data_IF_182052302046
#
_entry.id   IF_182052302046
#
_cell.length_a   1.000
_cell.length_b   1.000
_cell.length_c   1.000
_cell.angle_alpha   90.00
_cell.angle_beta   90.00
_cell.angle_gamma   90.00
#
_symmetry.space_group_name_H-M   'P 1'
#
loop_
_entity.id
_entity.type
_entity.pdbx_description
1 polymer ?
#
# COMPACT_ATOMS: atom_id res chain seq x y z
N UNK A 1 -19.06 18.63 -6.02
CA UNK A 1 -20.46 18.41 -6.08
C UNK A 1 -20.71 17.63 -7.06
N UNK A 2 -20.40 17.15 -8.32
CA UNK A 2 -21.13 16.48 -8.95
C UNK A 2 -20.67 14.93 -9.27
N UNK A 3 -19.47 14.15 -8.65
CA UNK A 3 -19.09 12.98 -8.42
C UNK A 3 -20.32 12.35 -8.07
N UNK A 4 -21.33 13.02 -7.14
CA UNK A 4 -22.49 11.61 -6.52
C UNK A 4 -23.80 11.86 -7.86
N UNK A 5 -23.69 12.48 -8.39
CA UNK A 5 -24.40 12.17 -10.01
C UNK A 5 -24.43 11.22 -10.76
N UNK A 6 -22.49 10.85 -10.88
CA UNK A 6 -22.34 10.01 -11.64
C UNK A 6 -22.07 8.39 -11.11
N UNK A 7 -22.56 8.37 -9.95
CA UNK A 7 -22.36 7.11 -8.97
C UNK A 7 -23.94 6.68 -9.29
N UNK A 8 -24.95 5.92 -10.20
CA UNK A 8 -25.76 5.35 -10.31
C UNK A 8 -26.99 5.54 -8.72
N UNK A 9 -27.78 6.45 -8.69
CA UNK A 9 -29.39 6.59 -8.64
C UNK A 9 -30.36 5.59 -7.41
N UNK A 10 -29.61 4.87 -6.97
CA UNK A 10 -29.51 3.58 -5.90
C UNK A 10 -30.57 4.50 -4.65
N UNK A 11 -31.75 4.28 -4.70
CA UNK A 11 -32.63 2.98 -4.94
C UNK A 11 -33.33 3.55 -6.34
N UNK A 12 -33.82 2.26 -7.46
CA UNK A 12 -34.70 3.16 -8.06
C UNK A 12 -35.80 4.03 -7.62
N UNK A 13 -35.71 4.57 -8.44
CA UNK A 13 -37.19 5.62 -8.08
C UNK A 13 -38.54 4.51 -8.51
N UNK A 14 -38.94 4.64 -7.66
CA UNK A 14 -40.68 3.77 -8.16
C UNK A 14 -40.73 4.89 -9.45
N UNK A 15 -41.01 3.89 -10.95
CA UNK A 15 -41.94 4.72 -12.17
C UNK A 15 -42.92 5.61 -11.05
N UNK A 16 -42.35 7.14 -11.01
CA UNK A 16 -43.97 7.74 -11.26
C UNK A 16 -44.98 8.06 -11.94
N UNK A 17 -46.00 7.09 -11.54
CA UNK A 17 -47.10 7.22 -11.97
C UNK A 17 -47.35 8.31 -13.01
N UNK A 18 -47.29 8.81 -13.84
CA UNK A 18 -48.06 9.65 -15.05
C UNK A 18 -49.35 10.28 -14.33
N UNK A 19 -49.22 10.82 -13.24
CA UNK A 19 -50.34 11.10 -12.41
C UNK A 19 -49.89 11.57 -10.81
N UNK A 20 -49.59 12.72 -11.08
CA UNK A 20 -48.95 13.65 -9.91
C UNK A 20 -50.37 14.32 -9.35
N UNK A 21 -51.54 13.36 -8.90
CA UNK A 21 -52.71 13.16 -8.16
C UNK A 21 -51.94 13.20 -6.62
N UNK A 22 -51.30 14.20 -6.46
CA UNK A 22 -51.81 14.89 -4.78
C UNK A 22 -52.93 14.91 -4.80
N UNK A 23 -53.82 13.72 -3.95
CA UNK A 23 -55.04 13.85 -3.59
C UNK A 23 -55.13 14.94 -2.82
N UNK A 24 -55.33 16.42 -3.51
CA UNK A 24 -55.83 17.36 -2.89
C UNK A 24 -57.51 17.30 -2.91
N UNK A 25 -58.09 17.25 -1.92
CA UNK A 25 -59.81 17.09 -2.08
C UNK A 25 -60.34 18.13 -3.01
N UNK A 26 -60.56 17.91 -4.64
CA UNK A 26 -61.58 18.59 -5.48
C UNK A 26 -62.97 18.50 -5.16
N UNK A 27 -63.30 19.57 -4.63
CA UNK A 27 -64.93 19.96 -4.32
C UNK A 27 -65.45 19.80 -5.56
N UNK A 28 -66.81 18.67 -5.82
CA UNK A 28 -67.07 19.20 -7.70
C UNK A 28 -67.71 20.03 -7.91
N UNK A 29 -67.13 20.45 -8.71
CA UNK A 29 -68.20 21.77 -9.52
C UNK A 29 -69.04 20.84 -10.66
N UNK A 30 -70.03 21.25 -11.12
CA UNK A 30 -70.68 20.59 -12.12
C UNK A 30 -70.75 21.74 -13.25
N UNK A 31 -70.08 21.59 -13.80
CA UNK A 31 -70.31 21.86 -15.44
C UNK A 31 -68.97 21.69 -16.31
N UNK A 32 -69.52 20.89 -17.51
CA UNK A 32 -68.76 20.19 -18.19
C UNK A 32 -67.85 21.16 -19.08
N UNK A 33 -66.76 20.98 -19.14
CA UNK A 33 -65.91 21.11 -20.64
C UNK A 33 -64.68 20.71 -20.57
N UNK A 34 -64.98 19.80 -21.83
CA UNK A 34 -63.42 18.59 -21.90
C UNK A 34 -62.22 19.88 -22.13
N UNK A 35 -61.02 19.11 -21.55
CA UNK A 35 -59.65 19.94 -21.70
C UNK A 35 -59.21 18.51 -22.67
N UNK A 36 -58.68 18.49 -23.81
CA UNK A 36 -57.70 17.79 -24.88
C UNK A 36 -56.59 17.47 -24.15
N UNK A 37 -56.29 16.56 -23.87
CA UNK A 37 -55.09 15.89 -23.03
C UNK A 37 -53.86 15.36 -24.35
N UNK A 38 -53.10 16.55 -24.56
CA UNK A 38 -51.87 16.59 -25.12
C UNK A 38 -50.85 15.60 -24.92
N UNK A 39 -51.12 14.38 -25.27
CA UNK A 39 -49.82 13.27 -24.85
C UNK A 39 -48.37 14.03 -25.78
N UNK A 40 -47.37 14.27 -24.81
CA UNK A 40 -45.92 14.16 -25.41
C UNK A 40 -45.68 13.15 -25.10
N UNK A 41 -45.34 12.67 -26.16
CA UNK A 41 -44.20 11.70 -26.30
C UNK A 41 -43.10 12.35 -25.86
N UNK A 42 -42.75 11.49 -24.96
CA UNK A 42 -41.79 10.99 -24.12
C UNK A 42 -40.74 9.57 -24.17
N UNK A 43 -39.45 9.88 -24.66
CA UNK A 43 -38.93 8.71 -24.91
C UNK A 43 -38.45 8.17 -23.83
N UNK A 44 -38.79 6.38 -24.06
CA UNK A 44 -39.06 5.59 -22.69
C UNK A 44 -37.97 5.53 -21.61
N UNK A 45 -37.72 5.84 -20.56
CA UNK A 45 -37.20 6.37 -19.20
C UNK A 45 -36.44 5.02 -19.19
N UNK A 46 -37.37 3.91 -19.26
CA UNK A 46 -37.10 2.58 -19.25
C UNK A 46 -35.56 1.57 -19.55
N UNK A 47 -35.68 2.47 -20.97
CA UNK A 47 -34.48 2.24 -21.80
C UNK A 47 -33.12 2.56 -21.52
N UNK A 48 -33.15 4.12 -20.98
CA UNK A 48 -31.94 3.91 -20.22
C UNK A 48 -31.81 4.40 -18.78
N UNK A 49 -32.74 3.28 -18.53
CA UNK A 49 -32.17 2.96 -16.89
C UNK A 49 -31.91 1.58 -17.19
N UNK A 50 -32.36 0.63 -17.90
CA UNK A 50 -31.36 -0.92 -18.43
C UNK A 50 -30.37 -0.80 -19.03
N UNK A 51 -30.32 0.00 -19.34
CA UNK A 51 -28.59 0.12 -20.13
C UNK A 51 -27.52 0.15 -19.00
N UNK A 52 -28.19 1.44 -17.90
CA UNK A 52 -27.02 1.92 -16.99
C UNK A 52 -26.60 0.87 -15.66
N UNK A 53 -27.70 -0.04 -15.63
CA UNK A 53 -27.56 -1.19 -14.37
C UNK A 53 -26.67 -1.82 -15.02
N UNK A 54 -26.79 -2.54 -16.04
CA UNK A 54 -25.90 -3.25 -16.38
C UNK A 54 -24.14 -3.05 -16.40
N UNK A 55 -24.15 -1.73 -16.80
CA UNK A 55 -22.87 -1.41 -16.63
C UNK A 55 -22.58 -1.62 -15.30
N UNK A 56 -22.89 -0.88 -14.04
CA UNK A 56 -22.55 -1.28 -12.82
C UNK A 56 -22.61 -2.58 -12.45
N UNK A 57 -22.92 -3.73 -12.58
CA UNK A 57 -23.48 -4.78 -12.14
C UNK A 57 -22.53 -5.61 -13.39
N UNK A 58 -21.93 -4.87 -14.28
CA UNK A 58 -21.21 -5.84 -14.89
C UNK A 58 -19.59 -5.45 -14.13
N UNK A 59 -19.17 -4.47 -14.12
CA UNK A 59 -18.15 -3.33 -12.95
C UNK A 59 -17.97 -4.83 -12.01
N UNK A 60 -19.07 -4.84 -11.05
CA UNK A 60 -19.40 -5.17 -9.87
C UNK A 60 -18.39 -6.76 -9.62
N UNK A 61 -19.57 -7.15 -10.98
CA UNK A 61 -18.95 -8.69 -11.39
C UNK A 61 -18.06 -9.47 -12.02
N UNK A 62 -17.56 -8.26 -13.03
CA UNK A 62 -16.00 -8.58 -13.17
C UNK A 62 -15.45 -8.63 -12.61
N UNK A 63 -15.41 -7.05 -11.69
CA UNK A 63 -14.59 -7.62 -10.28
C UNK A 63 -14.62 -8.33 -9.03
N UNK A 64 -15.76 -8.85 -8.65
CA UNK A 64 -15.97 -10.30 -7.47
C UNK A 64 -15.11 -11.53 -8.30
N UNK A 65 -15.19 -11.39 -9.45
CA UNK A 65 -15.11 -12.69 -10.57
C UNK A 65 -13.26 -12.80 -10.56
N UNK A 66 -12.55 -11.72 -10.76
CA UNK A 66 -11.44 -11.69 -11.10
C UNK A 66 -10.66 -11.33 -9.89
N UNK A 67 -11.69 -11.30 -8.69
CA UNK A 67 -11.38 -11.01 -7.25
C UNK A 67 -11.38 -12.21 -6.38
N UNK A 68 -12.20 -13.24 -6.95
CA UNK A 68 -12.74 -14.74 -6.98
C UNK A 68 -11.81 -15.65 -7.16
N UNK A 69 -11.04 -15.08 -8.58
CA UNK A 69 -10.40 -16.09 -9.42
C UNK A 69 -8.96 -15.86 -8.45
N UNK A 70 -8.34 -14.88 -7.97
CA UNK A 70 -7.11 -14.37 -7.75
C UNK A 70 -7.15 -14.65 -6.62
N UNK A 71 -7.99 -15.08 -5.82
CA UNK A 71 -8.11 -15.57 -4.33
C UNK A 71 -7.82 -17.07 -4.48
N UNK A 72 -9.23 -17.82 -5.36
CA UNK A 72 -8.92 -19.13 -5.28
C UNK A 72 -7.48 -19.85 -6.33
N UNK A 73 -6.91 -18.91 -6.78
CA UNK A 73 -5.61 -19.21 -7.11
C UNK A 73 -4.98 -19.07 -6.08
N UNK A 74 -4.65 -17.94 -5.44
CA UNK A 74 -3.95 -17.53 -4.07
C UNK A 74 -3.88 -18.92 -3.05
N UNK A 75 -5.21 -19.05 -2.64
CA UNK A 75 -5.35 -20.38 -1.66
C UNK A 75 -4.89 -21.66 -2.83
N UNK A 76 -5.17 -22.09 -3.92
CA UNK A 76 -4.68 -23.10 -4.47
C UNK A 76 -3.16 -23.31 -4.71
N UNK A 77 -2.38 -22.19 -4.47
CA UNK A 77 -1.29 -22.31 -4.84
C UNK A 77 -0.61 -22.53 -3.08
N UNK A 78 -1.26 -21.66 -2.25
CA UNK A 78 -0.78 -22.04 -0.66
C UNK A 78 -1.01 -23.23 -0.02
N UNK A 79 -2.31 -23.79 -0.38
CA UNK A 79 -2.45 -25.40 -0.42
C UNK A 79 -1.82 -26.20 -1.56
N UNK A 80 -1.58 -26.37 -2.69
CA UNK A 80 -0.74 -27.10 -3.12
C UNK A 80 0.46 -26.25 -3.69
N UNK A 81 1.82 -26.19 -3.58
CA UNK A 81 2.41 -25.18 -3.89
C UNK A 81 3.06 -26.15 -4.55
N UNK A 82 3.85 -25.40 -5.86
CA UNK A 82 3.88 -26.50 -7.03
C UNK A 82 4.85 -27.79 -6.69
N UNK A 83 4.41 -28.86 -7.00
CA UNK A 83 5.64 -30.14 -6.97
C UNK A 83 6.81 -29.33 -7.31
N UNK A 84 7.58 -29.38 -5.72
CA UNK A 84 8.93 -28.78 -6.93
C UNK A 84 9.84 -29.59 -7.88
N UNK A 85 9.34 -30.14 -9.14
CA UNK A 85 9.41 -30.96 -9.87
C UNK A 85 10.92 -30.10 -10.69
N UNK A 86 11.54 -29.87 -10.16
CA UNK A 86 13.08 -29.04 -10.66
C UNK A 86 13.60 -28.52 -9.31
N UNK A 87 13.58 -28.18 -8.09
CA UNK A 87 14.27 -28.04 -7.18
C UNK A 87 14.58 -29.26 -6.59
N UNK A 88 15.31 -30.16 -7.70
CA UNK A 88 16.27 -31.83 -6.91
C UNK A 88 16.78 -30.44 -6.04
N UNK A 89 17.04 -30.68 -4.76
CA UNK A 89 17.64 -30.46 -3.27
C UNK A 89 19.04 -31.11 -3.45
N UNK A 90 19.33 -29.94 -4.73
CA UNK A 90 21.02 -30.04 -4.85
C UNK A 90 21.59 -29.83 -3.40
N UNK A 91 21.52 -31.21 -2.51
CA UNK A 91 22.31 -31.42 -1.67
C UNK A 91 23.69 -30.89 -2.18
N UNK A 92 24.57 -29.82 -1.77
CA UNK A 92 25.30 -29.46 -1.36
C UNK A 92 26.54 -29.45 -2.66
N UNK A 93 25.96 -28.52 -3.78
CA UNK A 93 26.78 -28.60 -5.04
C UNK A 93 27.14 -26.73 -4.42
N UNK A 94 27.45 -26.16 -3.45
CA UNK A 94 28.22 -24.61 -3.05
C UNK A 94 28.35 -23.63 -4.64
N UNK A 95 27.38 -23.23 -5.33
CA UNK A 95 27.12 -22.26 -6.67
C UNK A 95 26.62 -21.20 -5.18
N UNK A 96 28.05 -20.65 -4.93
CA UNK A 96 27.05 -18.75 -4.97
C UNK A 96 26.46 -18.63 -6.22
N UNK A 97 24.91 -19.06 -5.97
CA UNK A 97 24.21 -18.99 -7.33
C UNK A 97 23.78 -17.38 -6.53
N UNK A 98 23.74 -16.08 -6.98
CA UNK A 98 23.28 -15.07 -6.62
C UNK A 98 22.05 -14.69 -6.88
N UNK A 99 21.20 -15.57 -7.05
CA UNK A 99 19.99 -15.88 -7.11
C UNK A 99 19.08 -15.18 -5.84
N UNK A 100 18.53 -14.01 -6.46
CA UNK A 100 17.71 -13.37 -5.48
C UNK A 100 16.37 -14.66 -4.90
N UNK A 101 16.17 -15.19 -3.84
CA UNK A 101 14.78 -16.03 -3.71
C UNK A 101 13.83 -15.33 -4.01
N UNK A 102 13.74 -14.14 -3.32
CA UNK A 102 12.43 -13.46 -3.49
C UNK A 102 11.92 -12.84 -4.83
N UNK A 103 12.99 -13.01 -5.48
CA UNK A 103 12.46 -11.81 -6.81
C UNK A 103 12.40 -12.87 -8.15
N UNK A 104 13.04 -14.75 -7.66
CA UNK A 104 12.71 -15.85 -8.33
C UNK A 104 11.27 -16.20 -8.15
N UNK A 105 10.94 -15.78 -7.12
CA UNK A 105 9.28 -16.17 -6.22
C UNK A 105 8.35 -15.11 -7.22
N UNK A 106 8.57 -14.02 -7.19
CA UNK A 106 8.71 -13.05 -7.81
C UNK A 106 8.16 -13.19 -9.47
N UNK A 107 8.98 -14.00 -9.75
CA UNK A 107 9.10 -14.21 -11.73
C UNK A 107 8.07 -15.42 -11.60
N UNK A 108 8.19 -16.13 -10.74
CA UNK A 108 6.85 -17.30 -10.77
C UNK A 108 6.03 -16.90 -10.67
N UNK A 109 5.36 -16.09 -10.02
CA UNK A 109 3.96 -15.81 -9.72
C UNK A 109 3.91 -15.10 -8.72
N UNK A 110 3.57 -13.35 -8.85
CA UNK A 110 2.46 -12.56 -8.09
C UNK A 110 2.00 -13.39 -6.89
N UNK A 111 1.11 -14.59 -7.06
CA UNK A 111 0.47 -14.67 -5.91
C UNK A 111 1.61 -15.57 -4.99
N UNK A 112 2.22 -16.22 -5.27
CA UNK A 112 3.19 -16.43 -4.41
C UNK A 112 4.16 -15.81 -3.50
N UNK A 113 4.32 -14.54 -4.21
CA UNK A 113 5.06 -13.27 -4.18
C UNK A 113 4.96 -13.06 -2.23
N UNK A 114 3.49 -12.67 -3.10
CA UNK A 114 2.39 -12.18 -1.68
C UNK A 114 1.75 -13.06 -0.69
N UNK A 115 2.06 -14.69 -0.65
CA UNK A 115 1.67 -15.66 0.22
C UNK A 115 2.88 -16.01 0.82
N UNK A 116 4.32 -14.88 0.46
CA UNK A 116 5.24 -15.66 0.93
C UNK A 116 5.85 -16.62 0.98
N UNK A 117 5.58 -17.36 -0.01
CA UNK A 117 6.38 -18.59 -0.55
C UNK A 117 7.87 -18.70 -0.35
N UNK A 118 8.28 -17.74 -0.89
CA UNK A 118 9.97 -17.64 -0.93
C UNK A 118 10.33 -17.93 1.05
N UNK A 119 9.78 -17.55 1.30
CA UNK A 119 10.44 -17.92 3.26
C UNK A 119 10.05 -19.01 3.16
N UNK A 120 8.66 -20.15 2.47
CA UNK A 120 8.49 -21.16 3.37
C UNK A 120 9.15 -22.04 3.85
N UNK A 121 10.64 -22.08 2.63
CA UNK A 121 11.61 -23.11 2.74
C UNK A 121 12.51 -22.83 4.12
N UNK A 122 12.09 -21.27 4.48
CA UNK A 122 13.14 -21.34 5.55
C UNK A 122 12.33 -21.27 6.84
N UNK A 123 11.15 -21.28 6.68
CA UNK A 123 9.87 -21.29 7.72
C UNK A 123 9.76 -23.10 8.02
N UNK A 124 9.62 -23.59 6.77
CA UNK A 124 9.87 -25.41 7.12
C UNK A 124 10.95 -25.67 7.91
N UNK A 125 12.44 -25.01 7.61
CA UNK A 125 13.76 -25.83 8.06
C UNK A 125 13.69 -25.27 9.39
N UNK A 126 13.79 -24.16 10.12
CA UNK A 126 13.71 -23.98 11.22
C UNK A 126 12.74 -23.30 12.36
N UNK A 127 11.30 -23.58 11.47
CA UNK A 127 9.68 -22.88 12.09
C UNK A 127 9.34 -24.15 13.60
N UNK A 128 9.67 -25.60 12.73
CA UNK A 128 9.36 -26.54 13.42
C UNK A 128 10.05 -27.44 14.63
N UNK A 129 11.26 -27.04 14.87
CA UNK A 129 12.05 -27.75 15.59
C UNK A 129 12.17 -27.31 17.33
N UNK A 130 11.97 -28.37 18.27
CA UNK A 130 11.41 -28.82 19.33
C UNK A 130 12.80 -28.04 19.95
N UNK A 131 13.93 -28.40 19.80
CA UNK A 131 15.51 -28.18 19.83
C UNK A 131 15.78 -26.81 19.40
N UNK A 132 16.06 -25.99 20.59
CA UNK A 132 16.31 -24.38 20.05
C UNK A 132 17.70 -24.63 19.57
N UNK A 133 18.56 -25.46 19.66
CA UNK A 133 19.87 -25.89 19.65
C UNK A 133 19.96 -26.02 17.72
N UNK A 134 18.82 -27.18 17.23
CA UNK A 134 18.66 -27.57 16.31
C UNK A 134 18.34 -26.34 15.21
N UNK A 135 17.40 -25.16 15.67
CA UNK A 135 16.72 -23.70 14.86
C UNK A 135 17.86 -22.69 15.03
N UNK A 136 19.16 -23.13 15.49
CA UNK A 136 20.33 -21.52 14.77
C UNK A 136 20.78 -21.52 13.63
N UNK A 137 19.78 -20.57 12.79
CA UNK A 137 20.36 -19.91 11.70
C UNK A 137 21.79 -19.84 11.71
N UNK A 138 22.97 -20.24 11.04
CA UNK A 138 23.64 -19.77 10.66
C UNK A 138 23.64 -18.58 9.67
N UNK A 139 24.28 -18.06 9.61
CA UNK A 139 24.98 -16.40 8.71
C UNK A 139 24.92 -17.07 7.42
N UNK A 140 25.97 -18.04 7.34
CA UNK A 140 26.33 -19.41 5.89
C UNK A 140 25.12 -19.56 5.21
N UNK A 141 24.03 -20.02 6.07
CA UNK A 141 22.85 -20.44 5.57
C UNK A 141 21.65 -19.71 4.85
N UNK A 142 21.90 -18.64 5.40
CA UNK A 142 20.80 -17.04 4.68
C UNK A 142 21.37 -17.36 3.20
N UNK A 143 20.49 -17.17 2.02
CA UNK A 143 20.72 -16.81 0.89
C UNK A 143 21.08 -15.26 0.84
N UNK A 144 21.61 -14.76 -0.31
CA UNK A 144 21.64 -13.08 -0.42
C UNK A 144 20.39 -12.86 -0.99
N UNK A 145 19.92 -12.14 -0.22
CA UNK A 145 18.70 -11.28 -0.24
C UNK A 145 18.50 -9.74 -0.43
N UNK A 146 17.72 -9.13 -1.71
CA UNK A 146 17.42 -8.24 -2.11
C UNK A 146 18.71 -8.32 -3.74
N UNK A 147 17.88 -7.51 -4.54
CA UNK A 147 18.72 -7.26 -6.08
C UNK A 147 20.16 -6.84 -5.67
N UNK A 148 21.00 -7.02 -6.49
CA UNK A 148 22.30 -6.16 -6.61
C UNK A 148 22.54 -4.89 -5.76
N UNK A 149 20.88 -4.01 -6.86
CA UNK A 149 20.97 -2.32 -6.32
C UNK A 149 20.49 -2.26 -4.81
N UNK A 150 20.09 -3.05 -4.04
CA UNK A 150 19.93 -3.11 -2.43
C UNK A 150 20.78 -3.69 -1.59
N UNK A 151 22.13 -3.85 -1.99
CA UNK A 151 22.97 -4.39 -1.32
C UNK A 151 23.55 -3.79 -0.61
N UNK A 152 24.01 -3.27 0.44
CA UNK A 152 25.04 -2.16 1.36
C UNK A 152 26.04 -1.75 0.38
N UNK A 153 26.96 -2.54 -0.27
CA UNK A 153 27.84 -2.47 -1.34
C UNK A 153 27.80 -0.96 -2.14
N UNK A 154 27.22 -1.69 -3.23
CA UNK A 154 25.87 -0.79 -3.97
C UNK A 154 25.65 0.47 -3.39
N UNK A 155 24.90 0.42 -2.67
CA UNK A 155 23.80 0.98 -2.30
C UNK A 155 25.27 2.80 -1.71
N UNK A 156 25.71 1.80 -0.58
CA UNK A 156 27.11 2.98 -0.55
C UNK A 156 27.84 3.52 -1.52
N UNK A 157 28.07 2.99 -2.57
CA UNK A 157 29.18 3.61 -3.65
C UNK A 157 28.07 4.67 -4.42
N UNK A 158 26.24 4.05 -4.86
CA UNK A 158 25.17 4.88 -5.27
C UNK A 158 25.65 6.68 -4.45
N UNK A 159 25.27 6.09 -2.90
CA UNK A 159 25.80 7.50 -2.02
C UNK A 159 26.70 8.24 -2.09
N UNK A 160 27.83 7.79 -2.39
CA UNK A 160 29.49 8.73 -2.26
C UNK A 160 29.17 9.13 -3.63
N UNK A 161 28.74 8.95 -4.62
CA UNK A 161 28.78 9.31 -5.91
C UNK A 161 27.80 10.09 -5.92
N UNK A 162 26.51 10.30 -5.63
CA UNK A 162 25.41 11.38 -5.49
C UNK A 162 25.88 12.62 -4.96
N UNK A 163 26.59 11.97 -3.67
CA UNK A 163 27.26 12.86 -2.44
C UNK A 163 28.17 13.53 -3.46
N UNK A 164 29.33 13.32 -4.09
CA UNK A 164 30.73 13.90 -4.95
C UNK A 164 29.50 14.85 -6.06
N UNK A 165 28.53 14.47 -6.37
CA UNK A 165 27.59 15.50 -7.49
C UNK A 165 26.80 16.06 -6.41
N UNK A 166 26.15 16.73 -5.40
CA UNK A 166 25.88 17.35 -5.03
C UNK A 166 26.74 18.43 -4.32
N UNK A 167 27.82 18.09 -4.01
CA UNK A 167 29.06 18.59 -3.22
C UNK A 167 29.86 19.75 -4.77
N UNK A 168 29.23 19.03 -6.11
CA UNK A 168 30.07 19.69 -7.14
C UNK A 168 28.93 20.83 -7.86
N UNK A 169 27.70 20.56 -7.45
CA UNK A 169 26.40 21.39 -7.97
C UNK A 169 26.34 22.83 -7.16
N UNK A 170 26.46 22.57 -5.43
CA UNK A 170 25.88 23.40 -4.84
C UNK A 170 27.38 23.92 -3.60
N UNK A 171 28.25 23.35 -3.89
CA UNK A 171 29.01 23.59 -2.98
C UNK A 171 28.91 22.76 -1.27
N UNK A 172 30.18 22.34 -0.98
CA UNK A 172 30.27 21.58 0.44
C UNK A 172 29.47 22.56 1.82
N UNK A 173 29.33 23.54 1.78
CA UNK A 173 28.57 24.45 2.79
C UNK A 173 27.03 23.89 2.78
N UNK A 174 26.58 23.73 1.30
CA UNK A 174 25.35 23.86 1.06
C UNK A 174 24.56 22.47 0.80
N UNK A 175 25.54 21.54 0.51
CA UNK A 175 25.33 20.02 0.15
C UNK A 175 24.25 19.30 1.09
N UNK A 176 23.38 18.90 1.09
CA UNK A 176 22.11 18.38 1.48
C UNK A 176 22.29 16.70 1.83
N UNK A 177 22.59 16.33 2.93
CA UNK A 177 22.16 14.72 2.77
C UNK A 177 20.77 14.39 2.63
N UNK A 178 19.87 15.20 3.06
CA UNK A 178 18.64 14.86 2.97
C UNK A 178 18.50 14.74 1.40
N UNK A 179 18.96 16.11 0.49
CA UNK A 179 18.57 15.73 -1.07
C UNK A 179 19.17 14.59 -1.71
N UNK A 180 20.52 14.11 -1.45
CA UNK A 180 20.98 12.61 -1.72
C UNK A 180 20.29 11.98 -1.29
N UNK A 181 19.35 11.27 -0.24
CA UNK A 181 18.95 10.43 -0.19
C UNK A 181 17.64 10.60 -0.83
N UNK A 182 17.13 11.83 -1.16
CA UNK A 182 15.30 11.81 -2.48
C UNK A 182 15.90 11.41 -3.44
N UNK A 183 17.17 11.61 -3.82
CA UNK A 183 17.61 11.11 -5.25
C UNK A 183 18.15 9.62 -5.20
N UNK A 184 18.38 9.66 -4.24
CA UNK A 184 18.46 7.61 -3.74
C UNK A 184 17.45 7.09 -4.05
N UNK A 185 16.26 7.13 -3.65
CA UNK A 185 15.45 6.99 -3.72
C UNK A 185 14.28 6.89 -5.09
N UNK A 186 14.91 7.80 -5.38
CA UNK A 186 14.24 8.36 -6.78
C UNK A 186 12.62 8.55 -6.70
N UNK A 187 12.65 9.86 -7.65
CA UNK A 187 11.45 9.92 -8.00
C UNK A 187 10.24 8.88 -8.39
N UNK A 188 10.65 8.30 -8.63
CA UNK A 188 10.12 7.78 -9.75
C UNK A 188 9.57 6.57 -8.50
N UNK A 189 9.80 5.93 -7.22
CA UNK A 189 10.29 4.97 -6.59
C UNK A 189 8.85 5.55 -5.83
N UNK A 190 9.58 7.14 -5.22
CA UNK A 190 8.35 7.71 -4.16
C UNK A 190 7.20 7.75 -5.39
N UNK A 191 6.74 8.51 -6.09
CA UNK A 191 5.68 8.69 -7.04
C UNK A 191 4.62 7.29 -6.64
N UNK A 192 5.47 6.13 -7.29
CA UNK A 192 4.85 5.05 -7.22
C UNK A 192 4.37 4.29 -5.87
N UNK A 193 5.46 4.87 -5.06
CA UNK A 193 4.77 4.57 -3.21
C UNK A 193 3.84 5.37 -2.87
N UNK A 194 3.92 6.90 -3.91
CA UNK A 194 2.55 7.57 -3.08
C UNK A 194 1.18 7.29 -3.60
N UNK A 195 1.70 7.02 -5.09
CA UNK A 195 0.41 6.32 -5.59
C UNK A 195 -0.53 4.97 -5.42
N UNK A 196 0.32 4.21 -5.07
CA UNK A 196 -0.14 2.86 -3.99
C UNK A 196 -0.81 3.37 -2.72
N UNK A 197 -0.31 4.17 -2.28
CA UNK A 197 -0.83 4.91 -0.91
C UNK A 197 -1.84 5.69 -1.02
N UNK A 198 -2.34 6.24 -2.00
CA UNK A 198 -3.36 6.89 -2.14
C UNK A 198 -4.78 6.36 -3.04
N UNK A 199 -4.25 4.92 -3.37
CA UNK A 199 -5.21 3.99 -3.65
C UNK A 199 -5.50 2.97 -2.94
N UNK A 200 -4.68 3.04 -1.57
CA UNK A 200 -5.22 2.10 -0.58
C UNK A 200 -5.97 2.83 0.44
N UNK A 201 -5.95 4.68 0.48
CA UNK A 201 -6.69 5.18 1.18
C UNK A 201 -8.08 5.38 0.24
N UNK A 202 -7.76 5.97 -0.85
CA UNK A 202 -9.32 5.50 -1.34
C UNK A 202 -10.67 4.21 -1.39
N UNK A 203 -9.14 3.04 -1.19
CA UNK A 203 -10.15 2.09 -0.98
C UNK A 203 -10.59 1.74 0.59
N UNK A 204 -9.91 2.16 1.12
CA UNK A 204 -9.97 1.95 2.72
C UNK A 204 -11.33 2.69 3.24
N UNK A 205 -11.01 4.01 3.14
CA UNK A 205 -11.57 4.92 3.54
C UNK A 205 -12.74 5.43 3.11
N UNK A 206 -12.50 5.81 1.82
CA UNK A 206 -13.87 6.21 0.72
C UNK A 206 -14.92 5.09 0.45
N UNK A 207 -14.27 3.68 -0.26
CA UNK A 207 -15.00 2.78 -0.57
C UNK A 207 -15.65 2.21 0.39
N UNK A 208 -15.02 2.02 1.72
CA UNK A 208 -15.95 1.35 3.06
C UNK A 208 -17.15 2.28 3.69
N UNK A 209 -17.12 3.89 3.40
CA UNK A 209 -18.49 4.77 3.64
C UNK A 209 -19.29 4.81 2.77
N UNK A 210 -19.01 4.70 1.34
CA UNK A 210 -20.08 4.49 0.15
C UNK A 210 -20.53 3.02 0.33
N UNK A 211 -19.77 1.92 0.68
CA UNK A 211 -20.27 1.05 0.64
C UNK A 211 -21.33 0.22 1.77
N UNK A 212 -21.27 1.10 3.28
CA UNK A 212 -21.78 0.85 3.91
C UNK A 212 -23.23 1.86 3.81
N UNK A 213 -23.05 3.47 3.21
CA UNK A 213 -24.16 3.63 2.82
C UNK A 213 -24.82 3.25 1.93
N UNK A 214 -24.60 2.66 0.62
CA UNK A 214 -25.23 1.85 -0.44
C UNK A 214 -26.22 0.60 0.57
N UNK A 215 -25.23 0.07 1.44
CA UNK A 215 -26.17 -1.03 2.36
C UNK A 215 -26.78 -0.56 2.72
N UNK A 216 -26.98 0.55 3.93
CA UNK A 216 -28.11 0.94 4.65
C UNK A 216 -29.43 1.31 3.78
N UNK A 217 -28.70 2.18 3.10
CA UNK A 217 -29.90 2.61 1.67
C UNK A 217 -30.82 1.40 1.47
N UNK A 218 -29.95 0.16 1.10
CA UNK A 218 -30.73 -1.18 0.42
C UNK A 218 -31.94 -1.47 1.29
N UNK A 219 -31.19 -1.32 2.95
CA UNK A 219 -32.06 -2.29 4.01
C UNK A 219 -33.63 -1.25 4.33
N UNK A 220 -32.94 0.04 4.29
CA UNK A 220 -34.29 0.76 4.11
C UNK A 220 -35.27 0.57 2.89
N UNK A 221 -34.95 0.40 1.70
CA UNK A 221 -35.74 0.39 0.68
C UNK A 221 -36.33 -1.14 0.67
N UNK A 222 -35.68 -2.32 1.21
CA UNK A 222 -36.20 -3.48 1.51
C UNK A 222 -36.89 -3.56 2.45
N UNK A 223 -37.08 -2.56 3.93
CA UNK A 223 -37.92 -2.79 5.47
C UNK A 223 -39.14 -1.61 4.27
N UNK A 224 -39.31 -0.72 3.40
CA UNK A 224 -39.96 -0.17 2.79
C UNK A 224 -41.14 -0.96 1.86
N UNK A 225 -40.22 -1.64 0.69
CA UNK A 225 -40.98 -2.83 -0.20
C UNK A 225 -41.57 -3.85 0.35
N UNK A 226 -41.75 -4.17 1.53
CA UNK A 226 -41.86 -5.69 2.44
C UNK A 226 -43.47 -4.80 2.90
N UNK A 227 -43.71 -3.71 3.70
CA UNK A 227 -44.36 -3.04 3.86
C UNK A 227 -45.57 -2.45 3.27
N UNK A 228 -45.02 -2.26 1.90
CA UNK A 228 -46.38 -2.10 0.82
C UNK A 228 -46.71 -2.89 0.15
N UNK A 229 -46.29 -4.08 -0.18
CA UNK A 229 -46.46 -5.53 -1.65
C UNK A 229 -46.57 -6.79 -0.18
N UNK A 230 -46.05 -6.69 0.72
CA UNK A 230 -46.41 -7.72 1.97
C UNK A 230 -45.52 -8.90 1.42
N UNK A 231 -44.57 -8.87 0.33
CA UNK A 231 -43.83 -9.92 -0.17
C UNK A 231 -42.42 -10.08 -0.16
N UNK A 232 -41.70 -11.11 -0.16
CA UNK A 232 -40.14 -10.62 0.36
C UNK A 232 -39.54 -10.81 -1.28
N UNK A 233 -38.52 -9.53 -1.82
CA UNK A 233 -37.79 -9.51 -2.81
C UNK A 233 -37.00 -10.65 -2.46
N UNK A 234 -36.74 -11.20 -3.99
CA UNK A 234 -35.16 -11.84 -3.81
C UNK A 234 -34.17 -11.43 -3.64
N UNK A 235 -33.56 -11.34 -2.55
CA UNK A 235 -32.40 -10.81 -1.44
C UNK A 235 -30.90 -11.54 -2.20
N UNK A 236 -30.85 -12.91 -2.53
CA UNK A 236 -29.88 -12.97 -2.64
C UNK A 236 -28.69 -13.31 -3.34
N UNK A 237 -28.82 -12.60 -4.50
CA UNK A 237 -28.37 -11.71 -5.39
C UNK A 237 -27.26 -10.63 -4.58
N UNK A 238 -28.14 -9.38 -4.29
CA UNK A 238 -27.72 -8.27 -3.38
C UNK A 238 -26.76 -8.89 -2.24
N UNK A 239 -27.79 -9.82 -1.25
CA UNK A 239 -26.86 -9.97 -0.31
C UNK A 239 -25.31 -10.56 -0.71
N UNK A 240 -25.03 -11.58 -1.68
CA UNK A 240 -23.82 -12.47 -1.94
C UNK A 240 -23.29 -10.83 -2.59
N UNK A 241 -23.78 -9.83 -3.40
CA UNK A 241 -22.66 -9.18 -3.68
C UNK A 241 -22.43 -7.97 -2.52
N UNK A 242 -23.27 -7.87 -1.78
CA UNK A 242 -22.47 -6.94 -0.63
C UNK A 242 -21.60 -7.70 0.20
N UNK A 243 -21.73 -9.17 0.37
CA UNK A 243 -21.14 -9.80 1.27
C UNK A 243 -19.46 -10.05 0.26
N UNK A 244 -19.49 -10.20 -0.96
CA UNK A 244 -18.16 -9.85 -1.71
C UNK A 244 -17.55 -8.71 -1.53
N UNK A 245 -18.58 -7.75 -1.47
CA UNK A 245 -17.40 -6.25 -1.61
C UNK A 245 -17.33 -6.20 -0.33
N UNK A 246 -17.51 -6.53 0.92
CA UNK A 246 -17.32 -6.46 2.50
C UNK A 246 -16.03 -7.32 2.54
N UNK A 247 -15.88 -8.15 1.85
CA UNK A 247 -14.76 -9.58 1.95
C UNK A 247 -13.38 -8.67 0.73
N UNK A 248 -13.64 -8.10 -0.13
CA UNK A 248 -12.81 -7.50 -0.97
C UNK A 248 -11.87 -6.39 -0.21
N UNK A 249 -12.49 -5.56 0.52
CA UNK A 249 -12.07 -4.51 1.61
C UNK A 249 -10.98 -5.28 2.14
N UNK A 250 -11.27 -5.94 3.55
CA UNK A 250 -9.69 -6.30 3.93
C UNK A 250 -8.30 -6.95 3.41
N UNK A 251 -9.03 -7.80 1.99
CA UNK A 251 -7.84 -8.33 1.45
C UNK A 251 -6.92 -7.49 0.63
N UNK A 252 -7.81 -6.02 -0.05
CA UNK A 252 -7.52 -4.92 -0.68
C UNK A 252 -6.43 -4.60 0.30
N UNK A 253 -6.82 -4.23 1.55
CA UNK A 253 -6.10 -3.34 2.23
C UNK A 253 -4.75 -4.61 2.76
N UNK A 254 -4.42 -5.79 3.36
CA UNK A 254 -3.52 -6.89 2.89
C UNK A 254 -2.71 -6.78 2.22
N UNK A 255 -3.51 -6.50 0.61
CA UNK A 255 -2.22 -6.56 -0.33
C UNK A 255 -1.35 -4.98 -0.29
N UNK A 256 -2.05 -3.80 -0.34
CA UNK A 256 -1.74 -2.37 -0.32
C UNK A 256 -0.60 -2.64 0.70
N UNK A 257 -1.06 -3.32 1.97
CA UNK A 257 -0.04 -3.01 2.90
C UNK A 257 1.01 -3.71 2.65
N UNK A 258 1.00 -5.07 2.04
CA UNK A 258 1.95 -5.44 2.01
C UNK A 258 2.99 -4.99 0.85
N UNK A 259 2.47 -4.98 -0.19
CA UNK A 259 3.27 -3.90 -1.18
C UNK A 259 3.91 -2.60 -0.58
N UNK A 260 3.30 -1.80 0.34
CA UNK A 260 3.92 -0.73 1.02
C UNK A 260 5.20 -0.96 1.39
N UNK A 261 4.78 -2.18 2.45
CA UNK A 261 5.49 -2.66 3.94
C UNK A 261 7.18 -3.47 2.66
N UNK A 262 6.76 -3.93 1.55
CA UNK A 262 8.08 -4.59 0.63
C UNK A 262 8.81 -3.36 0.19
N UNK A 263 7.74 -2.39 -0.48
CA UNK A 263 8.78 -0.59 -0.95
C UNK A 263 9.69 -0.05 0.25
N UNK A 264 8.90 -0.08 1.42
CA UNK A 264 9.97 0.49 2.60
C UNK A 264 11.13 -0.38 3.23
N UNK A 265 11.02 -1.31 3.03
CA UNK A 265 11.47 -2.10 3.50
C UNK A 265 12.96 -2.67 2.96
N UNK A 266 12.70 -1.94 1.16
CA UNK A 266 13.59 -1.98 0.62
C UNK A 266 14.77 -1.08 0.39
N UNK A 267 13.51 0.63 0.05
CA UNK A 267 14.14 1.62 0.32
C UNK A 267 15.10 1.73 1.76
N UNK A 268 14.36 1.52 2.69
CA UNK A 268 15.12 1.42 4.53
C UNK A 268 16.58 0.75 4.40
N UNK A 269 15.84 -0.78 3.63
CA UNK A 269 17.46 -1.57 3.47
C UNK A 269 18.93 -0.63 2.79
N UNK A 270 18.55 -0.16 1.48
CA UNK A 270 19.11 0.26 0.71
C UNK A 270 20.01 1.54 1.25
N UNK A 271 19.00 2.87 1.91
CA UNK A 271 19.21 3.56 2.51
C UNK A 271 20.26 3.63 3.87
N UNK A 272 19.95 2.90 4.92
CA UNK A 272 20.79 2.80 5.66
C UNK A 272 21.78 1.75 5.98
N UNK A 273 22.15 0.54 4.51
CA UNK A 273 22.89 -0.15 4.38
C UNK A 273 24.29 0.39 3.87
N UNK A 274 23.35 1.53 2.78
CA UNK A 274 24.32 2.49 1.81
C UNK A 274 25.40 3.63 2.59
N UNK A 275 24.54 4.41 3.48
CA UNK A 275 24.92 5.12 4.68
C UNK A 275 25.54 4.98 5.56
N UNK A 276 25.12 3.77 6.23
CA UNK A 276 25.95 3.29 7.58
C UNK A 276 27.49 2.88 6.91
N UNK A 277 27.75 2.04 5.85
CA UNK A 277 28.83 1.74 4.97
C UNK A 277 29.54 3.27 4.44
N UNK A 278 29.22 3.83 3.49
CA UNK A 278 29.66 5.20 4.07
C UNK A 278 30.32 5.97 5.08
N UNK A 279 29.91 6.32 5.78
CA UNK A 279 29.93 6.80 7.49
C UNK A 279 31.57 6.07 7.63
N UNK A 280 31.02 4.94 7.20
CA UNK A 280 32.36 3.67 7.96
C UNK A 280 33.26 3.96 7.66
N UNK A 281 33.28 3.94 5.87
CA UNK A 281 34.65 4.46 4.80
C UNK A 281 35.18 5.75 5.16
N UNK A 282 34.32 6.61 5.62
CA UNK A 282 34.60 8.23 6.04
C UNK A 282 35.12 8.23 7.37
N UNK A 283 34.66 7.60 8.10
CA UNK A 283 34.98 7.11 9.60
C UNK A 283 36.82 7.05 9.71
N UNK A 284 37.22 5.66 9.20
CA UNK A 284 38.49 5.23 8.85
C UNK A 284 39.65 5.60 8.18
N UNK A 285 39.10 7.29 7.21
CA UNK A 285 39.73 8.21 6.80
C UNK A 285 40.12 9.85 7.59
N UNK A 286 39.37 9.63 8.68
CA UNK A 286 39.50 11.14 9.30
C UNK A 286 40.66 11.30 9.80
N UNK A 287 41.34 11.94 9.73
CA UNK A 287 42.99 11.71 10.33
C UNK A 287 42.58 12.17 11.97
N UNK A 288 43.57 10.79 12.20
CA UNK A 288 43.82 10.66 13.86
C UNK A 288 44.17 11.94 14.35
N UNK A 289 44.75 13.04 13.94
CA UNK A 289 45.06 14.61 14.75
C UNK A 289 43.46 14.95 14.60
N UNK A 290 42.57 14.82 13.81
CA UNK A 290 41.29 15.69 13.86
C UNK A 290 40.70 15.61 15.23
N UNK A 291 41.03 14.63 15.76
CA UNK A 291 40.18 14.38 17.34
C UNK A 291 41.16 15.48 18.29
N UNK A 292 42.48 16.24 18.19
CA UNK A 292 43.18 16.88 19.37
C UNK A 292 43.25 18.17 18.76
N UNK A 293 43.78 18.52 17.61
CA UNK A 293 43.85 19.27 16.98
C UNK A 293 43.14 20.95 17.71
N UNK A 294 41.92 20.72 17.81
CA UNK A 294 41.00 21.89 18.44
C UNK A 294 41.62 22.04 20.07
N UNK A 295 42.15 21.23 21.06
CA UNK A 295 42.33 21.17 22.30
C UNK A 295 43.96 22.14 22.45
N UNK A 296 44.53 22.51 21.67
CA UNK A 296 46.04 22.88 21.74
C UNK A 296 45.88 24.70 21.49
N UNK A 297 44.92 25.41 21.08
CA UNK A 297 45.15 26.26 20.23
C UNK A 297 44.28 27.93 21.35
N UNK A 298 44.04 27.30 22.63
CA UNK A 298 43.58 28.68 23.44
C UNK A 298 44.56 28.42 24.58
N UNK A 299 45.05 29.52 24.98
CA UNK A 299 45.81 29.81 26.34
C UNK A 299 44.85 30.15 27.46
N UNK A 300 45.17 29.38 28.05
CA UNK A 300 44.55 29.90 29.38
C UNK A 300 42.93 30.79 29.54
N UNK A 301 42.03 30.30 30.23
CA UNK A 301 41.23 31.04 30.96
C UNK A 301 40.00 29.69 31.58
N UNK A 302 40.45 29.61 32.98
CA UNK A 302 39.49 28.93 33.88
C UNK A 302 38.35 28.92 33.85
N UNK A 303 37.41 27.88 33.90
CA UNK A 303 35.92 28.09 34.68
C UNK A 303 35.10 28.39 33.44
N UNK A 304 34.64 26.45 33.11
CA UNK A 304 33.05 26.25 32.77
C UNK A 304 33.26 26.32 31.28
N UNK A 305 33.72 25.64 30.40
CA UNK A 305 32.91 25.42 29.31
C UNK A 305 32.91 24.23 29.01
N UNK A 306 32.28 22.96 28.78
CA UNK A 306 32.42 21.65 28.61
C UNK A 306 32.42 21.46 26.60
N UNK A 307 33.04 21.03 26.53
CA UNK A 307 32.91 20.94 24.60
C UNK A 307 34.11 19.80 24.34
N UNK A 308 33.49 19.59 22.65
CA UNK A 308 32.93 17.70 22.92
C UNK A 308 34.54 17.11 22.80
N UNK A 309 34.97 15.94 23.33
CA UNK A 309 35.60 15.26 23.16
C UNK A 309 34.88 13.95 22.16
N UNK A 310 34.67 14.33 20.45
CA UNK A 310 34.17 13.02 19.68
C UNK A 310 34.56 12.07 19.92
N UNK A 311 33.93 11.41 20.56
CA UNK A 311 34.22 10.09 21.27
C UNK A 311 34.04 8.59 20.51
N UNK A 312 34.60 7.84 20.43
CA UNK A 312 34.19 7.03 19.19
C UNK A 312 33.07 6.14 19.55
N UNK A 313 32.70 6.26 20.78
CA UNK A 313 31.25 6.12 20.90
C UNK A 313 30.17 6.71 20.45
N UNK A 314 30.16 8.25 20.22
CA UNK A 314 29.46 8.94 19.80
C UNK A 314 29.46 8.77 18.17
N UNK A 315 30.15 7.99 17.43
CA UNK A 315 30.17 7.74 16.39
C UNK A 315 29.54 6.65 16.10
N UNK A 316 29.55 5.55 17.01
CA UNK A 316 28.83 4.24 17.05
C UNK A 316 27.44 4.79 17.57
N UNK A 317 27.32 5.87 18.61
CA UNK A 317 25.94 6.08 18.73
C UNK A 317 25.53 7.07 17.21
N UNK A 318 25.58 7.84 16.52
CA UNK A 318 24.95 8.16 15.40
C UNK A 318 24.59 7.37 14.69
N UNK A 319 25.94 5.70 14.43
CA UNK A 319 25.04 5.15 13.11
C UNK A 319 23.95 4.11 13.72
N UNK A 320 24.12 3.77 15.32
CA UNK A 320 23.16 3.09 15.60
C UNK A 320 22.17 3.44 15.91
N UNK A 321 22.23 4.36 16.95
CA UNK A 321 20.90 5.78 17.36
C UNK A 321 20.40 6.54 16.20
N UNK A 322 21.25 7.28 15.30
CA UNK A 322 20.76 7.83 14.45
C UNK A 322 20.33 8.07 13.36
N UNK A 323 21.07 6.85 12.65
CA UNK A 323 20.99 6.37 11.37
C UNK A 323 20.07 4.93 11.67
N UNK A 324 20.40 3.85 12.13
CA UNK A 324 19.73 3.12 12.17
C UNK A 324 18.16 2.77 12.92
N UNK A 325 17.78 3.72 14.61
CA UNK A 325 16.18 3.93 14.73
C UNK A 325 15.90 4.77 14.06
N UNK A 326 16.63 6.06 14.05
CA UNK A 326 15.75 7.27 13.41
C UNK A 326 15.47 7.32 12.07
N UNK A 327 16.22 6.80 11.19
CA UNK A 327 16.36 6.68 9.70
C UNK A 327 15.05 5.51 9.62
N UNK A 328 14.96 4.23 9.88
CA UNK A 328 14.60 3.13 9.95
C UNK A 328 12.94 3.46 10.05
N UNK A 329 12.36 3.54 9.36
CA UNK A 329 11.01 3.53 8.89
C UNK A 329 10.79 5.23 8.57
N UNK A 330 11.68 5.90 8.31
CA UNK A 330 11.81 7.29 7.76
C UNK A 330 10.35 7.58 6.04
N UNK A 331 10.61 6.14 5.79
CA UNK A 331 9.84 6.28 4.22
C UNK A 331 7.96 5.88 4.71
N UNK A 332 7.80 5.42 5.98
CA UNK A 332 6.84 4.77 6.22
C UNK A 332 5.99 5.83 7.08
N UNK A 333 7.09 6.82 7.90
CA UNK A 333 6.43 8.14 8.46
C UNK A 333 5.89 8.96 7.72
N UNK A 334 6.98 9.41 6.78
CA UNK A 334 6.71 10.19 5.72
C UNK A 334 5.44 9.77 5.29
N UNK A 335 4.75 8.30 4.67
CA UNK A 335 4.00 7.54 4.15
C UNK A 335 2.67 8.63 5.02
N UNK A 336 2.67 8.02 6.20
CA UNK A 336 2.14 8.11 7.17
C UNK A 336 1.18 9.72 7.39
N UNK A 337 2.29 10.92 6.72
CA UNK A 337 1.79 12.00 7.32
C UNK A 337 1.31 12.18 5.76
N UNK A 338 1.84 11.76 4.68
CA UNK A 338 0.74 12.19 3.57
C UNK A 338 -0.37 11.34 3.75
N UNK A 339 -0.85 10.62 4.12
CA UNK A 339 -2.48 9.76 4.57
C UNK A 339 -2.86 10.12 5.56
N UNK A 340 -2.71 11.10 6.31
CA UNK A 340 -3.05 12.02 7.38
C UNK A 340 -3.76 13.19 6.65
N UNK A 341 -2.76 13.54 5.63
CA UNK A 341 -3.12 15.31 5.08
C UNK A 341 -4.05 14.95 4.27
N UNK A 342 -4.15 13.95 2.94
CA UNK A 342 -5.08 13.83 2.42
C UNK A 342 -6.42 13.11 3.07
N UNK A 343 -6.35 12.48 4.02
CA UNK A 343 -7.44 12.11 4.94
C UNK A 343 -8.55 13.33 5.96
N UNK A 344 -7.36 14.38 5.89
CA UNK A 344 -8.10 15.71 6.38
C UNK A 344 -8.70 16.72 5.07
N UNK A 345 -8.65 16.09 4.06
CA UNK A 345 -8.82 17.06 3.08
C UNK A 345 -10.34 16.58 2.72
#
# INVERSE_FOLDING_TARGET
>A
MDFMRLMGVFPPRDPILPGGVRAVPVQAKPNGQGIALVTSDRPDLNYLFKTRLGHEELIITLYGFFYLVSMTLMYYWMMNPPPHKGMEIHQARRVKTDVDVEEETYRQGILGWFAVSWASPWVAKWGHSVDASRTKIKPSELPQMGRRENQSLESALKFERLWEEEIAEVGKEKASVFRVMIRMWTIRTISWAMFIMMCQVLVVQIYSVVLIEKSMNYFYWLQDHIRQHGEYPDISRTLLLSVLAFLALPFSNIVFTSIQSSVACKLDQSTLGGLSLALFRKSQRLPAFASDTDATASPKNDEAEGQPQQSQGDLLNLINGDINTNLNGAYLMFGFSVTSFISML
#
